data_IF_635955282294
#
_entry.id   IF_635955282294
#
_cell.length_a   1.000
_cell.length_b   1.000
_cell.length_c   1.000
_cell.angle_alpha   90.00
_cell.angle_beta   90.00
_cell.angle_gamma   90.00
#
_symmetry.space_group_name_H-M   'P 1'
#
loop_
_entity.id
_entity.type
_entity.pdbx_description
1 polymer ?
#
# COMPACT_ATOMS: atom_id res chain seq x y z
N UNK A 1 -14.27 7.53 -18.41
CA UNK A 1 -15.16 6.54 -17.91
C UNK A 1 -14.01 6.25 -16.38
N UNK A 2 -15.08 6.65 -14.87
CA UNK A 2 -15.10 6.63 -13.85
C UNK A 2 -14.48 4.97 -13.90
N UNK A 3 -13.13 4.99 -12.38
CA UNK A 3 -13.18 3.17 -12.76
C UNK A 3 -14.31 2.84 -11.41
N UNK A 4 -14.66 1.80 -11.43
CA UNK A 4 -15.90 0.70 -10.45
C UNK A 4 -14.82 0.88 -9.19
N UNK A 5 -15.50 0.96 -8.08
CA UNK A 5 -14.95 1.80 -6.61
C UNK A 5 -15.70 0.32 -6.17
N UNK A 6 -15.00 -0.46 -5.25
CA UNK A 6 -15.86 -1.32 -4.03
C UNK A 6 -14.49 -1.43 -3.00
N UNK A 7 -16.21 -1.11 -2.13
CA UNK A 7 -15.22 -1.20 -0.45
C UNK A 7 -15.57 -2.60 0.08
N UNK A 8 -14.10 -2.69 0.60
CA UNK A 8 -13.76 -3.69 1.14
C UNK A 8 -13.44 -3.96 2.62
N UNK A 9 -13.99 -4.58 3.80
CA UNK A 9 -13.01 -4.76 4.99
C UNK A 9 -13.72 -5.68 5.54
N UNK A 10 -12.59 -6.24 6.55
CA UNK A 10 -12.76 -7.48 7.78
C UNK A 10 -13.34 -6.78 8.95
N UNK A 11 -14.17 -7.38 9.46
CA UNK A 11 -14.51 -6.73 10.49
C UNK A 11 -15.39 -7.65 11.79
N UNK A 12 -15.21 -7.55 12.85
CA UNK A 12 -16.00 -8.46 13.76
C UNK A 12 -17.43 -8.20 13.51
N UNK A 13 -18.00 -9.37 14.75
CA UNK A 13 -19.15 -9.17 14.31
C UNK A 13 -20.56 -8.43 14.91
N UNK A 14 -19.97 -7.50 16.03
CA UNK A 14 -20.04 -6.06 16.44
C UNK A 14 -19.66 -4.71 15.85
N UNK A 15 -18.94 -5.32 14.43
CA UNK A 15 -18.76 -4.19 13.63
C UNK A 15 -17.18 -3.20 14.05
N UNK A 16 -16.64 -3.70 14.96
CA UNK A 16 -15.19 -3.08 15.17
C UNK A 16 -14.50 -3.63 13.68
N UNK A 17 -13.67 -2.49 13.42
CA UNK A 17 -12.47 -2.28 12.47
C UNK A 17 -11.13 -2.62 13.22
N UNK A 18 -10.92 -2.54 14.05
CA UNK A 18 -9.89 -2.51 15.08
C UNK A 18 -9.94 -3.40 15.92
N UNK A 19 -8.59 -3.73 16.66
CA UNK A 19 -9.05 -4.28 18.42
C UNK A 19 -9.85 -5.76 18.23
N UNK A 20 -9.36 -6.73 17.14
CA UNK A 20 -9.82 -7.98 17.23
C UNK A 20 -8.53 -8.67 15.83
N UNK A 21 -9.08 -9.81 16.53
CA UNK A 21 -7.77 -10.78 15.65
C UNK A 21 -8.44 -11.00 14.19
N UNK A 22 -7.93 -10.42 13.19
CA UNK A 22 -7.89 -10.79 11.93
C UNK A 22 -7.04 -11.84 11.10
N UNK A 23 -7.77 -12.77 10.34
CA UNK A 23 -7.06 -13.40 9.48
C UNK A 23 -6.42 -13.14 8.16
N UNK A 24 -5.47 -12.60 8.49
CA UNK A 24 -4.59 -11.24 7.29
C UNK A 24 -4.64 -12.31 5.73
N UNK A 25 -4.31 -13.76 5.62
CA UNK A 25 -4.53 -14.59 4.96
C UNK A 25 -5.53 -14.50 4.43
N UNK A 26 -6.78 -14.76 4.95
CA UNK A 26 -7.70 -15.13 4.31
C UNK A 26 -8.69 -13.94 4.11
N UNK A 27 -8.13 -12.43 5.10
CA UNK A 27 -8.51 -11.29 4.11
C UNK A 27 -8.40 -11.06 2.51
N UNK A 28 -6.85 -11.00 2.56
CA UNK A 28 -6.00 -10.97 1.27
C UNK A 28 -6.85 -12.41 0.49
N UNK A 29 -7.00 -13.41 0.41
CA UNK A 29 -7.56 -14.15 -0.14
C UNK A 29 -8.75 -14.22 -0.49
N UNK A 30 -9.33 -13.18 0.46
CA UNK A 30 -11.35 -12.83 -0.47
C UNK A 30 -11.07 -11.85 -1.10
N UNK A 31 -9.93 -10.64 -0.72
CA UNK A 31 -9.81 -9.34 -1.43
C UNK A 31 -9.50 -9.46 -2.88
N UNK A 32 -8.75 -10.51 -2.96
CA UNK A 32 -8.01 -11.10 -4.23
C UNK A 32 -9.10 -11.56 -5.79
N UNK A 33 -10.14 -12.17 -4.80
CA UNK A 33 -11.65 -12.17 -5.80
C UNK A 33 -12.60 -10.92 -6.38
N UNK A 34 -12.17 -9.96 -5.82
CA UNK A 34 -12.66 -8.66 -6.10
C UNK A 34 -12.46 -8.41 -7.78
N UNK A 35 -10.69 -9.25 -7.97
CA UNK A 35 -9.93 -8.51 -9.28
C UNK A 35 -9.85 -6.92 -9.26
N UNK A 36 -9.62 -6.74 -8.88
CA UNK A 36 -9.04 -5.38 -8.60
C UNK A 36 -8.08 -4.90 -9.36
N UNK A 37 -7.99 -3.85 -10.15
CA UNK A 37 -6.93 -3.69 -10.40
C UNK A 37 -5.19 -2.75 -9.46
N UNK A 38 -6.11 -2.10 -8.74
CA UNK A 38 -5.80 -1.11 -8.12
C UNK A 38 -6.33 -1.85 -6.28
N UNK A 39 -6.12 -1.41 -5.27
CA UNK A 39 -6.35 -1.26 -3.64
C UNK A 39 -5.87 -0.31 -2.99
N UNK A 40 -6.71 0.47 -2.73
CA UNK A 40 -6.81 2.38 -1.97
C UNK A 40 -6.74 1.95 -1.05
N UNK A 41 -5.91 2.36 0.21
CA UNK A 41 -5.74 2.61 1.46
C UNK A 41 -5.31 3.96 1.79
N UNK A 42 -5.21 4.24 3.08
CA UNK A 42 -4.65 5.46 3.91
C UNK A 42 -3.29 5.48 4.24
N UNK A 43 -2.60 5.97 4.57
CA UNK A 43 -1.24 5.79 5.07
C UNK A 43 -1.03 5.29 6.89
N UNK A 44 -2.56 5.93 7.48
CA UNK A 44 -2.53 5.55 8.69
C UNK A 44 -2.76 3.73 9.02
N UNK A 45 -4.12 3.37 8.21
CA UNK A 45 -4.00 1.55 7.71
C UNK A 45 -2.75 1.08 7.47
N UNK A 46 -1.94 1.77 6.32
CA UNK A 46 -0.93 1.13 6.00
C UNK A 46 0.09 0.88 7.24
N UNK A 47 0.76 2.35 7.84
CA UNK A 47 1.42 1.86 9.28
C UNK A 47 1.23 1.29 10.20
N UNK A 48 0.31 1.12 10.35
CA UNK A 48 -0.42 -0.03 11.83
C UNK A 48 -0.73 -0.92 11.56
N UNK A 49 -0.65 -1.53 10.17
CA UNK A 49 -0.70 -3.21 9.37
C UNK A 49 0.93 -3.39 9.76
N UNK A 50 1.81 -2.60 9.19
CA UNK A 50 3.46 -2.60 9.66
C UNK A 50 3.55 -2.95 11.16
N UNK A 51 2.88 -2.43 11.67
CA UNK A 51 3.25 -1.96 13.09
C UNK A 51 2.64 -3.31 14.03
N UNK A 52 1.26 -3.82 13.40
CA UNK A 52 0.63 -5.30 14.27
C UNK A 52 0.99 -6.07 13.69
N UNK A 53 1.10 -6.45 12.14
CA UNK A 53 1.97 -7.90 11.69
C UNK A 53 3.21 -7.93 11.69
N UNK A 54 4.38 -7.08 12.11
CA UNK A 54 5.89 -7.30 11.99
C UNK A 54 6.35 -7.27 12.98
N UNK A 55 6.82 -8.26 13.40
CA UNK A 55 8.06 -8.03 14.51
C UNK A 55 9.04 -6.89 14.79
N UNK A 56 9.55 -7.24 13.82
CA UNK A 56 10.55 -6.23 12.95
C UNK A 56 10.58 -5.81 11.49
N UNK A 57 10.77 -4.69 11.38
CA UNK A 57 11.01 -4.09 9.92
C UNK A 57 11.86 -4.33 9.30
N UNK A 58 11.89 -5.08 8.42
CA UNK A 58 13.44 -5.37 7.13
C UNK A 58 14.24 -3.99 6.93
N UNK A 59 15.39 -4.20 6.76
CA UNK A 59 16.17 -2.93 6.35
C UNK A 59 15.70 -2.85 4.90
N UNK A 60 15.77 -1.92 4.30
CA UNK A 60 15.69 -1.56 2.81
C UNK A 60 16.91 -1.75 2.26
N UNK A 61 16.31 -2.70 1.14
CA UNK A 61 17.69 -3.40 0.34
C UNK A 61 18.07 -2.55 -1.13
N UNK A 62 18.89 -2.51 -1.71
CA UNK A 62 18.95 -1.97 -2.99
C UNK A 62 18.25 -2.43 -3.83
N UNK A 63 18.08 -3.75 -3.61
CA UNK A 63 16.82 -4.30 -5.06
C UNK A 63 15.80 -3.20 -4.47
N UNK A 64 14.98 -3.00 -3.81
CA UNK A 64 13.97 -2.08 -3.15
C UNK A 64 13.65 -1.39 -3.76
N UNK A 65 15.00 -0.05 -4.25
CA UNK A 65 15.12 0.84 -4.49
C UNK A 65 14.38 0.60 -5.98
N UNK A 66 15.05 0.01 -6.94
CA UNK A 66 14.59 -0.86 -8.30
C UNK A 66 12.98 -0.69 -8.64
N UNK A 67 12.41 -0.24 -9.63
CA UNK A 67 10.97 -0.51 -9.87
C UNK A 67 11.11 -2.11 -10.48
N UNK A 68 9.50 -2.56 -9.93
CA UNK A 68 9.67 -4.45 -10.20
C UNK A 68 8.92 -4.85 -11.85
N UNK A 69 10.02 -5.56 -12.31
CA UNK A 69 9.37 -5.90 -13.35
C UNK A 69 8.11 -7.11 -13.85
N UNK A 70 7.26 -6.30 -14.17
CA UNK A 70 5.61 -7.16 -13.24
C UNK A 70 5.74 -7.72 -15.12
N UNK A 71 5.34 -9.21 -14.97
CA UNK A 71 4.80 -9.89 -15.90
C UNK A 71 3.49 -9.95 -16.64
N UNK A 72 2.96 -10.00 -17.70
CA UNK A 72 1.73 -10.49 -18.01
C UNK A 72 0.99 -10.81 -17.14
N UNK A 73 1.26 -11.58 -17.02
CA UNK A 73 0.51 -12.82 -16.23
C UNK A 73 -0.01 -12.59 -14.23
N UNK A 74 0.78 -11.55 -14.15
CA UNK A 74 0.79 -10.87 -12.80
C UNK A 74 -0.77 -9.94 -12.54
N UNK A 75 -1.34 -10.92 -12.08
CA UNK A 75 -2.68 -10.02 -11.86
C UNK A 75 -2.85 -9.44 -10.37
N UNK A 76 -1.94 -9.28 -9.94
CA UNK A 76 -1.78 -8.88 -8.58
C UNK A 76 -2.53 -7.66 -8.76
N UNK A 77 -3.18 -6.57 -7.67
CA UNK A 77 -3.14 -5.61 -8.07
C UNK A 77 -1.85 -4.56 -7.08
N UNK A 78 -1.83 -3.10 -8.01
CA UNK A 78 -1.46 -1.92 -7.18
C UNK A 78 -1.88 -1.88 -6.05
N UNK A 79 -1.16 -1.52 -4.86
CA UNK A 79 -1.53 -0.75 -4.05
C UNK A 79 -1.39 0.84 -3.85
N UNK A 80 -2.26 1.48 -3.97
CA UNK A 80 -2.20 2.77 -3.83
C UNK A 80 -2.50 3.66 -2.92
N UNK A 81 -1.88 4.24 -2.01
CA UNK A 81 -1.69 5.03 -0.92
C UNK A 81 -1.59 6.30 -0.74
N UNK A 82 -3.02 6.66 -0.13
CA UNK A 82 -2.83 8.30 0.16
C UNK A 82 -1.76 8.41 1.27
N UNK A 83 -0.48 8.99 1.21
CA UNK A 83 0.19 9.98 2.20
C UNK A 83 0.91 10.92 1.74
N UNK A 84 0.01 12.08 2.20
CA UNK A 84 0.40 13.77 1.97
C UNK A 84 1.66 13.95 2.76
N UNK A 85 1.67 13.36 4.15
CA UNK A 85 2.31 13.81 5.25
C UNK A 85 3.45 12.77 5.70
N UNK A 86 4.00 12.16 4.36
CA UNK A 86 5.28 11.15 4.46
C UNK A 86 5.38 10.19 5.65
N UNK A 87 4.43 9.90 5.97
CA UNK A 87 3.99 8.79 7.39
C UNK A 87 4.60 7.21 6.77
N UNK A 88 5.28 7.21 5.35
CA UNK A 88 5.43 5.68 5.48
C UNK A 88 7.22 6.05 4.49
N UNK A 89 7.65 7.15 4.54
CA UNK A 89 9.17 7.42 4.46
C UNK A 89 10.03 6.34 5.10
N UNK A 90 10.77 5.69 4.66
CA UNK A 90 11.61 4.62 4.88
C UNK A 90 10.85 3.14 4.98
N UNK A 91 9.41 3.09 4.88
CA UNK A 91 8.64 1.85 5.32
C UNK A 91 7.77 1.02 3.80
N UNK A 92 8.33 1.75 2.08
CA UNK A 92 6.88 1.50 1.25
C UNK A 92 7.67 0.30 0.92
N UNK A 93 9.17 -0.24 1.07
CA UNK A 93 9.89 -1.27 0.81
C UNK A 93 8.90 -2.61 1.26
N UNK A 94 8.29 -2.24 2.27
CA UNK A 94 7.31 -3.60 2.89
C UNK A 94 6.68 -4.25 2.36
N UNK A 95 5.77 -2.95 1.90
CA UNK A 95 4.93 -3.14 0.67
C UNK A 95 4.87 -3.47 -0.28
N UNK A 96 6.01 -3.11 -1.23
CA UNK A 96 6.64 -3.43 -2.82
C UNK A 96 7.26 -4.70 -2.73
N UNK A 97 7.33 -5.47 -1.52
CA UNK A 97 7.85 -6.73 -1.19
C UNK A 97 7.27 -7.73 -0.82
N UNK A 98 5.48 -6.76 -0.64
CA UNK A 98 4.62 -8.10 -0.37
C UNK A 98 3.77 -9.38 -0.86
N UNK A 99 3.48 -10.06 -1.42
CA UNK A 99 3.11 -11.53 -1.82
C UNK A 99 1.51 -10.72 -2.41
N UNK A 100 1.06 -9.84 -1.86
CA UNK A 100 -0.47 -9.35 -2.33
C UNK A 100 -0.34 -8.40 -3.60
N UNK A 101 0.72 -8.13 -3.55
CA UNK A 101 0.86 -6.42 -4.88
C UNK A 101 1.76 -6.67 -5.77
N UNK A 102 1.89 -5.85 -6.69
CA UNK A 102 3.24 -5.74 -7.76
C UNK A 102 3.56 -5.01 -7.64
N UNK A 103 3.56 -3.78 -7.36
CA UNK A 103 3.90 -2.64 -7.03
C UNK A 103 3.12 -1.36 -6.12
N UNK A 104 3.92 -0.55 -6.05
CA UNK A 104 2.98 0.62 -4.92
C UNK A 104 2.89 1.96 -5.43
N UNK A 105 2.21 2.62 -5.17
CA UNK A 105 1.83 3.71 -6.27
C UNK A 105 1.11 5.14 -4.97
N UNK A 106 1.80 6.18 -4.69
CA UNK A 106 1.72 6.97 -3.40
C UNK A 106 0.45 8.29 -4.25
N UNK A 107 -0.40 8.71 -3.44
CA UNK A 107 -1.11 9.81 -3.68
C UNK A 107 -0.43 11.02 -2.79
N UNK A 108 0.03 11.52 -3.32
CA UNK A 108 0.30 13.24 -3.23
C UNK A 108 -0.36 14.07 -3.21
N UNK A 109 0.00 15.40 -2.08
CA UNK A 109 -0.68 16.67 -2.54
C UNK A 109 0.23 17.96 -2.86
N UNK A 110 -0.50 18.86 -3.13
CA UNK A 110 0.38 20.20 -3.10
C UNK A 110 1.53 20.42 -1.60
N UNK A 111 0.99 19.68 -0.60
CA UNK A 111 1.22 20.32 0.95
C UNK A 111 2.35 19.21 1.17
N UNK A 112 2.79 18.26 -0.25
CA UNK A 112 3.62 17.09 0.62
C UNK A 112 5.64 17.69 0.65
N UNK A 113 5.97 17.13 1.84
CA UNK A 113 7.25 17.39 2.01
C UNK A 113 8.06 17.19 0.93
N UNK A 114 8.74 17.80 0.23
CA UNK A 114 9.79 17.91 -0.53
C UNK A 114 10.83 16.67 -0.34
N UNK A 115 11.03 16.14 0.64
CA UNK A 115 12.09 15.57 0.61
C UNK A 115 11.60 13.93 0.86
N UNK A 116 10.28 14.34 1.12
CA UNK A 116 9.47 12.65 0.59
C UNK A 116 9.35 12.75 -1.05
N UNK A 117 8.90 13.72 -1.70
CA UNK A 117 8.93 13.69 -3.17
C UNK A 117 10.68 12.94 -3.55
N UNK A 118 11.52 13.68 -3.05
CA UNK A 118 12.89 12.89 -3.44
C UNK A 118 13.10 11.48 -3.16
N UNK A 119 12.38 11.45 -2.03
CA UNK A 119 12.88 9.82 -1.73
C UNK A 119 11.88 8.70 -2.40
N UNK A 120 10.76 9.39 -3.27
CA UNK A 120 9.98 8.54 -3.65
C UNK A 120 10.70 8.44 -5.43
N UNK A 121 11.36 9.57 -5.85
CA UNK A 121 12.01 9.52 -6.79
C UNK A 121 13.32 8.34 -6.67
N UNK A 122 13.82 8.57 -5.73
CA UNK A 122 14.86 7.83 -5.84
C UNK A 122 15.09 6.51 -5.82
N UNK A 123 13.58 6.05 -5.27
CA UNK A 123 13.48 4.66 -5.10
C UNK A 123 12.43 4.15 -6.05
N UNK A 124 11.87 4.76 -7.31
CA UNK A 124 11.41 4.80 -8.55
C UNK A 124 10.19 4.31 -8.42
N UNK A 125 9.43 4.68 -7.02
CA UNK A 125 8.05 4.36 -6.41
C UNK A 125 7.13 5.83 -8.17
N UNK A 126 5.93 5.42 -8.08
CA UNK A 126 5.66 6.23 -8.90
C UNK A 126 4.80 6.93 -7.90
N UNK A 127 4.29 8.15 -8.21
CA UNK A 127 3.18 9.15 -7.58
C UNK A 127 2.22 9.71 -8.14
N UNK A 128 1.17 10.13 -7.60
CA UNK A 128 0.20 11.23 -8.50
C UNK A 128 -0.02 12.55 -7.22
N UNK A 129 -0.01 13.43 -8.33
CA UNK A 129 -0.76 14.92 -7.53
C UNK A 129 -1.85 14.68 -7.32
N UNK A 130 -2.29 14.20 -6.35
CA UNK A 130 -4.29 14.19 -6.37
C UNK A 130 -4.90 14.86 -5.16
N UNK A 131 -3.94 15.81 -4.80
CA UNK A 131 -4.99 16.64 -3.27
C UNK A 131 -4.26 18.60 -3.33
N UNK A 132 -4.46 19.27 -2.84
CA UNK A 132 -4.09 20.75 -2.72
C UNK A 132 -3.56 20.21 -1.16
#
# INVERSE_FOLDING_TARGET
MLPKVVVYNSVSVDGAIKDFDVDIALHYKVAGRIDAQAMLAGSDTAKSGIELFMKTVPEEQPSDCVKPTIKEDDYRPYWVIADSRAKLMGLLHVYRQSEYCKDVIILVSSTTPKAYLTYLKERHYDYILAGN
#
